data_IF_520073073792
#
_entry.id   IF_520073073792
#
_cell.length_a   1.000
_cell.length_b   1.000
_cell.length_c   1.000
_cell.angle_alpha   90.00
_cell.angle_beta   90.00
_cell.angle_gamma   90.00
#
_symmetry.space_group_name_H-M   'P 1'
#
loop_
_entity.id
_entity.type
_entity.pdbx_description
1 polymer ?
#
# COMPACT_ATOMS: atom_id res chain seq x y z
N UNK A 1 25.22 0.65 -6.61
CA UNK A 1 25.84 1.78 -6.77
C UNK A 1 24.46 3.01 -6.31
N UNK A 2 24.11 3.59 -4.94
CA UNK A 2 22.83 3.68 -4.13
C UNK A 2 22.35 4.75 -4.35
N UNK A 3 23.72 6.18 -4.89
CA UNK A 3 22.87 7.44 -4.95
C UNK A 3 23.80 8.33 -6.28
N UNK A 4 24.43 7.56 -7.06
CA UNK A 4 25.47 8.67 -7.92
C UNK A 4 24.83 9.72 -8.53
N UNK A 5 23.97 9.81 -8.60
CA UNK A 5 23.21 11.07 -9.45
C UNK A 5 22.30 12.03 -9.24
N UNK A 6 22.28 11.96 -8.10
CA UNK A 6 20.76 13.09 -7.62
C UNK A 6 20.69 14.14 -7.08
N UNK A 7 20.17 15.46 -8.03
CA UNK A 7 19.81 16.63 -7.39
C UNK A 7 19.69 16.61 -6.03
N UNK A 8 20.77 17.92 -5.40
CA UNK A 8 20.36 18.37 -3.73
C UNK A 8 19.09 19.46 -3.78
N UNK A 9 17.92 19.06 -3.59
CA UNK A 9 16.90 20.19 -3.16
C UNK A 9 17.51 20.73 -2.08
N UNK A 10 17.38 22.16 -1.84
CA UNK A 10 17.19 22.65 -0.22
C UNK A 10 15.76 22.69 0.46
N UNK A 11 16.27 22.28 1.68
CA UNK A 11 15.32 22.49 2.67
C UNK A 11 14.83 20.90 2.80
N UNK A 12 15.18 19.72 2.09
CA UNK A 12 14.40 18.12 2.27
C UNK A 12 15.30 17.24 2.08
N UNK A 13 15.09 15.72 3.11
CA UNK A 13 15.96 15.09 2.75
C UNK A 13 16.36 14.81 1.57
N UNK A 14 17.48 14.47 0.95
CA UNK A 14 17.64 14.14 -0.55
C UNK A 14 16.89 13.27 -0.88
N UNK A 15 16.62 13.44 -2.15
CA UNK A 15 15.58 12.65 -3.30
C UNK A 15 16.04 10.70 -2.92
N UNK A 16 16.99 10.48 -2.75
CA UNK A 16 17.85 9.51 -2.15
C UNK A 16 17.25 8.98 -0.92
N UNK A 17 17.28 9.62 0.20
CA UNK A 17 16.94 9.55 1.20
C UNK A 17 15.42 9.12 1.25
N UNK A 18 14.58 9.70 0.79
CA UNK A 18 13.45 9.78 0.39
C UNK A 18 13.25 8.25 0.18
N UNK A 19 13.13 7.90 -1.59
CA UNK A 19 13.22 6.79 -2.11
C UNK A 19 13.94 5.55 -1.04
N UNK A 20 14.93 5.50 -0.12
CA UNK A 20 15.35 4.46 0.50
C UNK A 20 14.86 4.50 1.88
N UNK A 21 14.66 5.00 2.61
CA UNK A 21 14.30 5.12 3.85
C UNK A 21 12.37 4.94 4.50
N UNK A 22 12.17 6.38 3.86
CA UNK A 22 10.69 6.99 4.36
C UNK A 22 9.85 6.13 3.57
N UNK A 23 10.24 6.04 2.16
CA UNK A 23 9.14 5.06 1.17
C UNK A 23 8.85 3.57 1.77
N UNK A 24 9.90 2.73 1.64
CA UNK A 24 9.66 1.34 2.38
C UNK A 24 9.13 1.18 3.76
N UNK A 25 9.40 2.49 4.42
CA UNK A 25 8.57 2.50 6.17
C UNK A 25 7.39 1.62 5.81
N UNK A 26 6.57 2.21 5.85
CA UNK A 26 5.33 1.45 5.54
C UNK A 26 5.25 -0.37 5.57
N UNK A 27 6.34 -0.64 4.08
CA UNK A 27 6.27 -1.69 3.84
C UNK A 27 7.11 -2.55 4.76
N UNK A 28 7.89 -1.94 5.65
CA UNK A 28 8.59 -3.17 6.85
C UNK A 28 7.57 -2.99 7.79
N UNK A 29 6.99 -1.78 8.45
CA UNK A 29 5.89 -2.49 9.69
C UNK A 29 5.02 -3.11 9.24
N UNK A 30 4.51 -3.19 8.14
CA UNK A 30 3.21 -4.29 7.67
C UNK A 30 4.14 -5.53 7.41
N UNK A 31 5.49 -6.01 6.98
CA UNK A 31 6.08 -7.68 6.79
C UNK A 31 6.03 -7.53 9.24
N UNK A 32 6.48 -6.53 9.57
CA UNK A 32 6.95 -6.94 10.83
C UNK A 32 5.57 -7.44 11.59
N UNK A 33 4.80 -6.55 11.33
CA UNK A 33 3.02 -6.65 11.78
C UNK A 33 2.67 -7.77 12.03
N UNK A 34 2.42 -8.44 10.75
CA UNK A 34 1.95 -9.78 9.94
C UNK A 34 2.90 -10.96 10.40
N UNK A 35 4.06 -10.85 10.50
CA UNK A 35 4.94 -12.01 11.18
C UNK A 35 4.83 -11.62 12.75
N UNK A 36 4.43 -10.91 12.91
CA UNK A 36 4.04 -11.02 14.60
C UNK A 36 2.69 -11.20 14.77
N UNK A 37 1.85 -11.31 14.48
CA UNK A 37 0.66 -11.84 13.62
C UNK A 37 0.40 -13.42 13.94
N UNK A 38 1.44 -13.80 13.00
CA UNK A 38 1.19 -15.33 12.45
C UNK A 38 1.77 -16.03 13.64
N UNK A 39 3.09 -15.12 14.63
CA UNK A 39 3.57 -15.99 15.09
C UNK A 39 2.64 -16.07 16.58
N UNK A 40 2.00 -15.17 16.83
CA UNK A 40 0.75 -14.90 17.91
C UNK A 40 -0.65 -15.86 17.73
N UNK A 41 -0.62 -16.45 16.74
CA UNK A 41 -1.75 -16.59 15.80
C UNK A 41 -2.22 -18.46 16.33
N UNK A 42 -1.19 -18.88 17.22
CA UNK A 42 -1.15 -20.08 18.59
C UNK A 42 -2.65 -20.02 18.81
N UNK A 43 -3.62 -19.01 19.68
CA UNK A 43 -3.59 -19.38 21.04
C UNK A 43 -5.27 -18.73 20.85
N UNK A 44 -6.08 -18.20 19.86
CA UNK A 44 -7.42 -17.35 20.09
C UNK A 44 -8.32 -18.22 18.49
N UNK A 45 -9.54 -18.80 19.00
CA UNK A 45 -10.45 -18.61 17.82
C UNK A 45 -11.11 -17.68 17.84
N UNK A 46 -10.24 -16.07 17.24
CA UNK A 46 -10.68 -14.96 16.79
C UNK A 46 -12.11 -15.54 15.96
N UNK A 47 -13.27 -14.73 16.27
CA UNK A 47 -14.62 -14.36 15.65
C UNK A 47 -13.94 -14.33 13.90
N UNK A 48 -13.96 -15.61 13.02
CA UNK A 48 -14.04 -14.96 11.83
C UNK A 48 -15.24 -14.39 11.12
N UNK A 49 -15.59 -12.95 10.88
CA UNK A 49 -16.27 -12.41 10.44
C UNK A 49 -16.71 -12.18 8.85
N UNK A 50 -17.65 -13.45 8.63
CA UNK A 50 -18.12 -13.24 6.89
C UNK A 50 -18.70 -11.98 7.16
N UNK A 51 -18.12 -10.68 6.38
CA UNK A 51 -18.76 -9.79 5.77
C UNK A 51 -19.22 -10.12 4.45
N UNK A 52 -20.91 -10.39 4.15
CA UNK A 52 -21.09 -10.15 2.86
C UNK A 52 -20.69 -9.01 2.21
N UNK A 53 -19.43 -9.27 1.59
CA UNK A 53 -18.62 -8.57 0.51
C UNK A 53 -19.23 -9.29 -0.83
N UNK A 54 -19.13 -8.30 -1.92
CA UNK A 54 -20.27 -8.75 -3.35
C UNK A 54 -19.18 -9.34 -3.89
N UNK A 55 -19.10 -10.35 -4.59
CA UNK A 55 -17.91 -11.53 -5.21
C UNK A 55 -17.30 -10.25 -6.49
N UNK A 56 -17.81 -9.33 -6.50
CA UNK A 56 -17.22 -8.49 -7.74
C UNK A 56 -16.50 -7.58 -7.33
N UNK A 57 -16.66 -7.28 -6.29
CA UNK A 57 -15.72 -5.63 -5.40
C UNK A 57 -14.63 -6.51 -5.10
N UNK A 58 -14.77 -7.71 -4.73
CA UNK A 58 -13.39 -8.36 -4.39
C UNK A 58 -12.76 -8.78 -5.32
N UNK A 59 -12.96 -8.99 -6.28
CA UNK A 59 -12.65 -9.36 -7.90
C UNK A 59 -11.37 -7.93 -8.25
N UNK A 60 -12.41 -7.20 -8.67
CA UNK A 60 -12.02 -5.61 -9.08
C UNK A 60 -10.56 -5.28 -7.63
N UNK A 61 -11.35 -5.23 -6.26
CA UNK A 61 -10.08 -4.96 -5.49
C UNK A 61 -8.56 -5.75 -5.72
N UNK A 62 -9.14 -7.31 -5.75
CA UNK A 62 -7.20 -7.96 -6.23
C UNK A 62 -6.87 -7.86 -7.16
N UNK A 63 -7.26 -7.41 -8.18
CA UNK A 63 -6.75 -7.25 -9.56
C UNK A 63 -6.17 -5.73 -10.03
N UNK A 64 -7.10 -4.54 -9.07
CA UNK A 64 -6.08 -3.37 -8.51
C UNK A 64 -5.51 -3.48 -7.94
N UNK A 65 -5.33 -4.30 -6.94
CA UNK A 65 -3.89 -4.29 -6.19
C UNK A 65 -2.75 -5.45 -6.65
N UNK A 66 -3.32 -6.42 -7.86
CA UNK A 66 -2.41 -6.56 -9.04
C UNK A 66 -1.76 -5.81 -9.75
N UNK A 67 -3.00 -5.04 -10.20
CA UNK A 67 -2.28 -3.76 -11.43
C UNK A 67 -1.44 -3.09 -10.66
N UNK A 68 -1.15 -2.86 -9.35
CA UNK A 68 -0.20 -1.82 -8.66
C UNK A 68 0.64 -2.26 -8.11
N UNK A 69 1.14 -3.75 -8.46
CA UNK A 69 2.36 -4.63 -8.27
C UNK A 69 2.84 -4.40 -9.23
N UNK A 70 2.09 -4.56 -10.36
CA UNK A 70 2.31 -4.47 -11.71
C UNK A 70 3.38 -2.68 -12.31
N UNK A 71 2.51 -1.92 -11.85
CA UNK A 71 3.25 -1.01 -11.73
C UNK A 71 4.63 -0.50 -11.24
N UNK A 72 4.53 -1.01 -9.66
CA UNK A 72 5.26 -0.98 -8.80
C UNK A 72 6.70 -1.72 -9.67
N UNK A 73 6.78 -3.01 -10.48
CA UNK A 73 7.62 -3.59 -11.01
C UNK A 73 8.10 -2.62 -12.05
N UNK A 74 7.12 -2.09 -12.82
CA UNK A 74 7.51 -1.27 -14.30
C UNK A 74 8.02 0.09 -13.68
N UNK A 75 7.64 0.68 -12.43
CA UNK A 75 9.11 1.99 -12.05
C UNK A 75 10.15 1.35 -11.46
N UNK A 76 10.14 0.39 -11.02
CA UNK A 76 11.66 -0.19 -10.85
C UNK A 76 12.43 -0.48 -11.67
N UNK A 77 11.76 -1.19 -12.82
CA UNK A 77 12.23 -1.30 -14.28
C UNK A 77 12.55 -0.17 -14.98
N UNK A 78 12.16 0.61 -15.14
CA UNK A 78 12.36 2.42 -15.37
C UNK A 78 13.17 2.88 -14.88
N UNK A 79 13.50 2.84 -12.93
CA UNK A 79 14.36 3.49 -12.63
C UNK A 79 15.76 2.91 -12.64
N UNK A 80 15.63 1.26 -12.74
CA UNK A 80 17.14 0.62 -12.89
C UNK A 80 17.47 0.90 -14.24
N UNK A 81 16.57 1.23 -15.15
CA UNK A 81 17.77 1.12 -16.83
C UNK A 81 17.96 2.52 -16.82
N UNK A 82 17.66 3.70 -16.01
CA UNK A 82 18.07 5.26 -15.91
C UNK A 82 19.25 4.96 -14.69
N UNK A 83 19.72 4.09 -14.36
CA UNK A 83 21.12 4.67 -12.76
C UNK A 83 20.59 5.37 -11.84
N UNK A 84 19.32 5.84 -11.90
CA UNK A 84 18.64 6.67 -10.85
C UNK A 84 18.71 6.04 -9.34
N UNK A 85 19.92 4.74 -9.27
CA UNK A 85 19.43 3.74 -7.82
C UNK A 85 17.87 2.96 -7.86
N UNK A 86 18.40 2.20 -8.05
CA UNK A 86 17.11 0.91 -7.32
C UNK A 86 17.75 1.06 -5.42
N UNK A 87 16.68 2.02 -4.98
CA UNK A 87 17.08 1.50 -3.60
C UNK A 87 16.34 0.70 -2.90
N UNK A 88 15.76 0.96 -1.89
CA UNK A 88 14.95 0.08 -0.91
C UNK A 88 13.33 -0.15 -2.09
N UNK A 89 13.29 0.45 -3.09
CA UNK A 89 11.85 0.28 -3.84
C UNK A 89 11.60 -1.28 -3.59
N UNK A 90 12.33 -2.66 -3.64
CA UNK A 90 11.78 -3.65 -4.01
C UNK A 90 11.15 -4.51 -2.42
N UNK A 91 11.33 -3.36 -1.37
CA UNK A 91 10.96 -3.79 -0.13
C UNK A 91 9.10 -3.84 -0.29
N UNK A 92 8.41 -2.34 -1.22
CA UNK A 92 7.37 -2.23 -1.74
C UNK A 92 6.57 -3.61 -2.19
N UNK A 93 6.87 -3.65 -3.16
CA UNK A 93 7.25 -5.12 -4.13
C UNK A 93 6.75 -6.32 -3.41
N UNK A 94 7.79 -6.93 -2.24
CA UNK A 94 7.38 -7.72 -1.50
C UNK A 94 6.20 -7.31 -0.31
N UNK A 95 6.32 -6.62 0.01
CA UNK A 95 4.67 -5.94 0.99
C UNK A 95 3.37 -6.56 0.11
N UNK A 96 3.36 -5.88 -0.76
CA UNK A 96 2.17 -6.20 -2.10
C UNK A 96 1.87 -7.68 -2.42
N UNK A 97 3.49 -8.07 -2.52
CA UNK A 97 3.24 -9.65 -2.84
C UNK A 97 2.79 -10.80 -1.31
N UNK A 98 2.89 -9.99 -0.30
CA UNK A 98 2.11 -10.82 0.97
C UNK A 98 0.91 -10.06 1.16
N UNK A 99 0.38 -8.78 0.61
CA UNK A 99 -1.03 -8.58 1.18
C UNK A 99 -1.50 -9.65 -0.37
N UNK A 100 -1.02 -9.68 -1.45
CA UNK A 100 -2.04 -10.70 -3.03
C UNK A 100 -2.19 -12.03 -1.95
N UNK A 101 -0.69 -12.76 -1.13
CA UNK A 101 -1.60 -13.74 -0.53
C UNK A 101 -2.57 -14.03 1.01
N UNK A 102 -1.54 -13.17 1.39
CA UNK A 102 -3.11 -12.48 2.77
C UNK A 102 -4.61 -12.36 1.89
N UNK A 103 -4.43 -11.78 0.87
CA UNK A 103 -6.17 -11.79 0.02
C UNK A 103 -6.63 -12.51 -0.12
N UNK A 104 -5.26 -13.32 -1.19
CA UNK A 104 -5.73 -15.32 -1.57
C UNK A 104 -6.51 -16.34 -0.58
N UNK A 105 -5.54 -15.83 0.73
CA UNK A 105 -6.11 -16.37 1.75
C UNK A 105 -7.08 -16.33 2.45
N UNK A 106 -7.60 -15.01 2.32
CA UNK A 106 -8.65 -14.96 3.18
C UNK A 106 -10.25 -14.55 2.59
N UNK A 107 -10.05 -14.82 1.09
CA UNK A 107 -10.72 -14.79 0.35
C UNK A 107 -12.13 -15.74 0.58
N UNK A 108 -11.75 -16.69 1.40
CA UNK A 108 -13.15 -17.44 2.24
C UNK A 108 -13.84 -16.67 3.31
N UNK A 109 -13.25 -15.98 4.12
CA UNK A 109 -13.55 -15.32 5.15
C UNK A 109 -12.28 -13.98 5.74
N UNK A 110 -12.57 -13.26 6.06
CA UNK A 110 -11.57 -11.79 5.84
C UNK A 110 -11.55 -11.88 7.68
N UNK A 111 -10.78 -11.62 8.13
CA UNK A 111 -10.49 -11.23 9.85
C UNK A 111 -10.50 -9.57 9.67
N UNK A 112 -11.32 -9.39 10.92
CA UNK A 112 -11.14 -7.52 11.54
C UNK A 112 -9.72 -7.01 11.49
N UNK A 113 -8.78 -8.00 12.22
CA UNK A 113 -7.61 -7.34 12.20
C UNK A 113 -6.41 -7.16 11.58
N UNK A 114 -6.81 -7.86 9.88
CA UNK A 114 -6.04 -8.25 8.59
C UNK A 114 -6.65 -6.84 7.74
N UNK A 115 -8.19 -6.94 8.21
CA UNK A 115 -8.48 -5.37 7.45
C UNK A 115 -8.14 -3.83 8.51
N UNK A 116 -8.10 -4.35 9.52
CA UNK A 116 -7.35 -2.73 9.84
C UNK A 116 -6.13 -2.59 9.52
N UNK A 117 -5.32 -3.98 9.94
CA UNK A 117 -4.25 -3.63 9.71
C UNK A 117 -3.86 -3.05 7.65
N UNK A 118 -4.43 -3.53 7.05
CA UNK A 118 -4.22 -3.40 6.25
C UNK A 118 -4.68 -1.73 5.65
N UNK A 119 -5.61 -1.24 6.17
CA UNK A 119 -6.26 0.12 6.27
C UNK A 119 -5.26 1.29 6.83
N UNK A 120 -4.38 0.79 8.03
CA UNK A 120 -3.19 1.61 8.36
C UNK A 120 -2.36 1.43 7.15
N UNK A 121 -1.77 0.39 6.98
CA UNK A 121 -0.78 0.42 5.50
C UNK A 121 -1.05 1.27 4.13
N UNK A 122 -2.19 0.85 4.11
CA UNK A 122 -2.50 1.74 2.77
C UNK A 122 -3.02 3.56 2.88
N UNK A 123 -3.03 3.49 4.35
CA UNK A 123 -3.17 5.48 4.95
C UNK A 123 -1.58 5.43 4.54
N UNK A 124 -0.79 4.39 5.38
CA UNK A 124 0.01 5.29 5.41
C UNK A 124 1.49 5.10 4.09
N UNK A 125 1.28 4.22 3.22
CA UNK A 125 1.78 4.25 1.78
C UNK A 125 1.45 5.52 1.18
N UNK A 126 -0.33 5.64 1.62
CA UNK A 126 -0.48 7.06 0.36
C UNK A 126 0.24 8.03 0.76
N UNK A 127 0.27 8.25 2.18
CA UNK A 127 1.20 9.58 2.71
C UNK A 127 2.34 9.71 2.45
N UNK A 128 3.03 8.50 2.05
CA UNK A 128 4.30 8.51 1.82
C UNK A 128 4.63 8.98 0.38
N UNK A 129 3.63 8.38 -0.44
CA UNK A 129 3.84 7.93 -2.10
C UNK A 129 2.96 9.42 -2.56
N UNK A 130 2.64 10.26 -1.77
CA UNK A 130 1.95 11.81 -1.94
C UNK A 130 3.12 12.74 -1.72
N UNK A 131 4.14 12.26 -0.69
CA UNK A 131 5.00 13.24 -0.37
C UNK A 131 6.66 12.83 -1.38
N UNK A 132 6.70 11.47 -2.11
CA UNK A 132 7.20 11.31 -3.53
C UNK A 132 6.68 12.01 -4.33
N UNK A 133 5.38 12.29 -4.87
CA UNK A 133 4.84 12.60 -6.29
C UNK A 133 5.38 14.05 -5.94
N UNK A 134 4.80 14.64 -4.99
CA UNK A 134 4.77 15.85 -4.55
C UNK A 134 6.39 16.69 -4.86
N UNK A 135 7.40 15.68 -4.17
CA UNK A 135 8.83 15.49 -4.50
C UNK A 135 9.45 16.00 -5.98
N UNK A 136 8.73 14.79 -6.47
CA UNK A 136 8.74 14.89 -8.33
C UNK A 136 8.35 15.96 -8.83
N UNK A 137 7.44 16.52 -8.69
CA UNK A 137 6.67 17.72 -9.43
C UNK A 137 7.71 19.00 -9.25
N UNK A 138 7.90 19.24 -7.81
CA UNK A 138 8.94 19.92 -7.70
C UNK A 138 10.05 19.89 -8.33
N UNK A 139 10.76 18.77 -8.59
CA UNK A 139 11.97 18.38 -9.42
C UNK A 139 11.81 18.91 -10.78
N UNK A 140 11.00 18.59 -11.42
CA UNK A 140 10.25 18.59 -12.84
C UNK A 140 9.76 19.99 -12.97
N UNK A 141 9.37 20.69 -11.78
CA UNK A 141 9.15 22.74 -12.64
C UNK A 141 10.99 23.15 -11.90
N UNK A 142 11.83 22.73 -11.25
CA UNK A 142 13.03 23.28 -11.19
C UNK A 142 13.74 23.14 -12.23
N UNK A 143 14.15 22.02 -12.92
CA UNK A 143 14.97 21.47 -14.02
C UNK A 143 14.12 20.52 -15.11
N UNK A 144 13.56 21.13 -15.72
CA UNK A 144 12.60 20.58 -16.56
C UNK A 144 13.57 20.41 -17.64
N UNK A 145 14.89 20.10 -18.15
CA UNK A 145 15.30 19.64 -18.91
C UNK A 145 16.73 18.56 -18.33
N UNK A 146 16.95 17.95 -17.60
CA UNK A 146 18.34 17.20 -16.84
C UNK A 146 17.80 15.92 -16.87
N UNK A 147 16.27 15.80 -16.48
CA UNK A 147 16.21 14.31 -16.34
C UNK A 147 15.59 13.28 -17.68
N UNK A 148 15.62 14.76 -18.68
CA UNK A 148 15.41 13.83 -19.96
C UNK A 148 16.12 12.86 -20.84
N UNK A 149 16.38 11.64 -19.89
CA UNK A 149 16.76 10.46 -20.83
C UNK A 149 16.04 10.43 -21.24
N UNK A 150 16.03 10.44 -23.00
CA UNK A 150 15.26 10.23 -24.11
C UNK A 150 14.07 8.84 -23.93
N UNK A 151 14.59 8.17 -22.53
CA UNK A 151 13.48 6.83 -22.88
C UNK A 151 12.63 6.85 -21.75
N UNK A 152 12.47 8.25 -21.10
CA UNK A 152 11.68 8.22 -19.83
C UNK A 152 11.27 9.90 -19.34
N UNK A 153 10.69 10.60 -19.56
CA UNK A 153 10.47 11.98 -19.74
C UNK A 153 10.24 11.83 -18.41
N UNK A 154 10.32 12.92 -17.68
CA UNK A 154 9.98 13.26 -15.95
C UNK A 154 8.01 13.49 -15.84
N UNK A 155 7.38 13.81 -17.03
CA UNK A 155 6.12 14.02 -17.28
C UNK A 155 5.94 12.37 -16.77
N UNK A 156 6.02 11.44 -17.38
CA UNK A 156 5.50 10.27 -17.66
C UNK A 156 6.01 9.48 -16.25
N UNK A 157 7.23 9.93 -15.49
CA UNK A 157 7.13 9.57 -14.42
C UNK A 157 6.44 10.22 -13.18
N UNK A 158 6.36 11.40 -13.37
CA UNK A 158 4.97 11.69 -12.57
C UNK A 158 3.65 11.21 -12.78
N UNK A 159 3.14 10.81 -13.68
CA UNK A 159 2.17 10.54 -13.95
C UNK A 159 1.71 9.12 -13.41
N UNK A 160 3.09 8.31 -13.74
CA UNK A 160 3.09 6.84 -13.26
C UNK A 160 2.92 6.33 -11.44
N UNK A 161 3.59 7.93 -10.88
CA UNK A 161 3.53 7.64 -9.54
C UNK A 161 2.44 8.16 -9.10
N UNK A 162 1.69 9.24 -9.67
CA UNK A 162 0.13 9.89 -9.57
C UNK A 162 -0.82 8.75 -9.36
N UNK A 163 -0.90 8.02 -10.43
CA UNK A 163 -1.58 6.85 -10.69
C UNK A 163 -1.29 5.96 -9.33
N UNK A 164 -0.52 5.92 -8.60
CA UNK A 164 0.33 4.79 -7.70
C UNK A 164 -0.25 4.96 -6.39
N UNK A 165 -0.59 6.52 -6.02
CA UNK A 165 -0.98 7.26 -5.06
C UNK A 165 -2.28 7.28 -5.06
N UNK A 166 -3.17 7.48 -6.54
CA UNK A 166 -4.61 7.39 -6.25
C UNK A 166 -5.42 6.22 -6.30
N UNK A 167 -4.72 4.90 -6.50
CA UNK A 167 -5.18 3.95 -6.05
C UNK A 167 -4.84 3.52 -4.97
N UNK A 168 -3.42 3.47 -4.28
CA UNK A 168 -3.45 3.82 -2.40
C UNK A 168 -4.61 4.07 -1.93
N UNK A 169 -5.13 5.55 -2.41
CA UNK A 169 -6.04 6.20 -1.30
C UNK A 169 -7.42 5.10 -1.82
N UNK A 170 -8.00 4.94 -2.93
CA UNK A 170 -9.29 3.64 -2.90
C UNK A 170 -8.88 2.87 -2.40
N UNK A 171 -7.51 2.18 -2.12
CA UNK A 171 -7.55 0.84 -1.38
C UNK A 171 -7.16 1.25 -0.10
N UNK A 172 -7.28 2.40 0.72
CA UNK A 172 -7.51 2.84 1.91
C UNK A 172 -9.19 3.05 1.97
N UNK A 173 -9.91 4.08 0.79
CA UNK A 173 -11.42 3.93 1.22
C UNK A 173 -12.25 2.65 1.06
N UNK A 174 -11.35 1.56 0.25
CA UNK A 174 -12.19 0.40 0.27
C UNK A 174 -12.22 -0.28 1.49
N UNK A 175 -11.14 -0.64 2.10
CA UNK A 175 -10.65 -1.44 3.60
C UNK A 175 -11.69 -0.02 4.39
N UNK A 176 -11.30 0.86 4.48
CA UNK A 176 -12.11 1.77 5.52
C UNK A 176 -13.49 1.66 5.96
N UNK A 177 -13.97 1.33 4.25
CA UNK A 177 -15.88 1.07 4.05
C UNK A 177 -15.59 -0.37 4.99
N UNK A 178 -15.16 -1.02 4.66
CA UNK A 178 -14.96 -2.84 5.12
C UNK A 178 -14.80 -2.86 6.83
N UNK A 179 -13.84 -2.06 6.91
CA UNK A 179 -13.89 -1.92 8.76
C UNK A 179 -14.96 -1.35 9.14
N UNK A 180 -15.34 -0.23 8.58
CA UNK A 180 -16.80 0.06 9.14
C UNK A 180 -17.90 -0.44 9.02
N UNK A 181 -18.23 -1.29 7.70
CA UNK A 181 -19.12 -2.44 8.22
C UNK A 181 -19.04 -3.48 8.90
N UNK A 182 -17.65 -4.14 8.98
CA UNK A 182 -17.44 -5.08 10.51
C UNK A 182 -18.09 -3.94 11.76
N UNK A 183 -17.63 -3.17 12.16
CA UNK A 183 -17.90 -2.74 13.02
C UNK A 183 -19.26 -2.36 13.50
N UNK A 184 -20.31 -2.27 12.46
CA UNK A 184 -22.19 -2.17 12.53
C UNK A 184 -22.27 -3.48 12.71
N UNK A 185 -22.02 -4.63 12.35
CA UNK A 185 -22.53 -6.09 12.04
C UNK A 185 -21.53 -6.20 13.67
N UNK A 186 -20.59 -6.19 13.89
CA UNK A 186 -20.10 -6.46 15.42
C UNK A 186 -21.10 -6.10 16.91
N UNK A 187 -21.50 -4.25 16.66
CA UNK A 187 -22.50 -4.10 17.57
C UNK A 187 -24.17 -4.39 17.60
N UNK A 188 -23.97 -5.25 16.76
CA UNK A 188 -25.72 -6.04 16.41
C UNK A 188 -25.89 -7.09 17.14
N UNK A 189 -24.46 -7.70 17.29
CA UNK A 189 -24.52 -8.90 17.99
C UNK A 189 -25.41 -9.26 19.25
N UNK A 190 -24.71 -8.13 20.05
CA UNK A 190 -24.91 -8.47 21.58
C UNK A 190 -26.25 -8.60 21.64
N UNK A 191 -27.15 -7.37 20.87
CA UNK A 191 -28.70 -7.43 20.89
C UNK A 191 -29.41 -8.78 20.54
N UNK A 192 -28.53 -9.49 19.85
CA UNK A 192 -29.50 -10.85 19.46
C UNK A 192 -28.80 -12.02 20.82
N UNK A 193 -27.80 -11.77 21.16
CA UNK A 193 -27.76 -12.72 21.83
C UNK A 193 -28.62 -12.72 23.61
N UNK A 194 -28.75 -11.43 23.42
CA UNK A 194 -29.84 -10.54 25.01
C UNK A 194 -31.79 -11.28 24.33
N UNK A 195 -31.80 -11.39 23.12
CA UNK A 195 -33.24 -11.96 22.67
C UNK A 195 -33.36 -13.44 22.95
N UNK A 196 -32.35 -13.93 22.89
CA UNK A 196 -31.89 -15.41 22.43
C UNK A 196 -32.26 -16.36 24.08
N UNK A 197 -31.32 -15.34 24.62
CA UNK A 197 -31.27 -15.93 26.18
C UNK A 197 -32.39 -15.31 27.09
N UNK A 198 -33.76 -14.62 26.81
CA UNK A 198 -34.67 -14.00 27.38
C UNK A 198 -35.61 -14.83 26.74
N UNK A 199 -35.35 -16.02 25.91
CA UNK A 199 -36.69 -17.27 25.35
C UNK A 199 -36.64 -17.84 26.01
#
# INVERSE_FOLDING_TARGET
MLCSNRVVLPGSPSTCTLDTIIVPLPSFLLVATLLLLSLRSKKSPVAIFRVPYPHWLYNIYLALVFADFAMTILEIARLSAQNLGVGLLPMTSIALLMILGLLWIERRGRKRSSSIVLCSYWLFLAVVETVKAVRLNVLDETIPNKTSSPNYPASDQLLDNAVMVALDYIFFALESYTVIRMRKVDDSRPLYLNELLNK
#
